data_IF_975425586588
#
_entry.id   IF_975425586588
#
_cell.length_a   1.000
_cell.length_b   1.000
_cell.length_c   1.000
_cell.angle_alpha   90.00
_cell.angle_beta   90.00
_cell.angle_gamma   90.00
#
_symmetry.space_group_name_H-M   'P 1'
#
loop_
_entity.id
_entity.type
_entity.pdbx_description
1 polymer ?
#
# COMPACT_ATOMS: atom_id res chain seq x y z
N UNK A 1 10.92 11.91 29.96
CA UNK A 1 10.23 12.56 28.85
C UNK A 1 8.99 13.19 29.09
N UNK A 2 8.42 14.46 28.45
CA UNK A 2 7.36 14.66 28.32
C UNK A 2 6.19 13.99 27.47
N UNK A 3 4.83 13.39 27.82
CA UNK A 3 3.63 13.03 27.19
C UNK A 3 3.27 13.43 25.66
N UNK A 4 3.20 14.58 25.96
CA UNK A 4 3.91 15.60 24.69
C UNK A 4 4.49 15.05 23.53
N UNK A 5 6.03 15.08 23.90
CA UNK A 5 7.17 14.99 23.58
C UNK A 5 7.10 13.32 22.87
N UNK A 6 6.92 12.72 23.40
CA UNK A 6 6.68 11.26 23.21
C UNK A 6 5.31 10.73 22.30
N UNK A 7 4.32 11.75 22.31
CA UNK A 7 3.89 11.63 20.86
C UNK A 7 4.23 12.08 19.54
N UNK A 8 4.50 13.32 19.79
CA UNK A 8 5.43 13.80 18.50
C UNK A 8 6.44 13.27 17.86
N UNK A 9 7.23 12.38 18.92
CA UNK A 9 7.92 11.25 18.20
C UNK A 9 7.54 9.77 17.57
N UNK A 10 6.70 9.23 18.37
CA UNK A 10 5.72 8.17 17.94
C UNK A 10 5.10 8.67 16.22
N UNK A 11 4.56 10.09 16.38
CA UNK A 11 4.10 10.53 15.11
C UNK A 11 5.00 10.38 13.89
N UNK A 12 5.82 11.39 14.19
CA UNK A 12 7.06 11.02 13.48
C UNK A 12 8.02 10.35 12.83
N UNK A 13 8.34 8.91 14.21
CA UNK A 13 8.20 7.80 13.41
C UNK A 13 7.41 6.95 12.44
N UNK A 14 6.32 7.18 12.70
CA UNK A 14 4.81 6.77 11.85
C UNK A 14 5.17 7.16 10.25
N UNK A 15 5.34 8.63 10.36
CA UNK A 15 5.37 9.16 8.94
C UNK A 15 7.03 8.77 8.18
N UNK A 16 7.75 8.48 9.02
CA UNK A 16 9.03 8.20 8.73
C UNK A 16 8.93 6.64 8.27
N UNK A 17 8.26 5.15 8.99
CA UNK A 17 8.03 4.04 8.01
C UNK A 17 7.41 4.08 7.28
N UNK A 18 6.33 4.75 7.28
CA UNK A 18 5.44 5.23 5.98
C UNK A 18 5.76 5.48 4.74
N UNK A 19 6.80 6.52 5.14
CA UNK A 19 7.76 6.60 3.84
C UNK A 19 8.69 5.98 3.02
N UNK A 20 9.48 5.30 3.97
CA UNK A 20 9.98 4.09 3.86
C UNK A 20 9.61 3.10 2.81
N UNK A 21 8.65 2.60 3.59
CA UNK A 21 7.77 1.05 3.16
C UNK A 21 6.88 1.61 1.59
N UNK A 22 6.78 3.18 1.96
CA UNK A 22 6.06 3.22 -0.18
C UNK A 22 7.56 3.86 -1.09
N UNK A 23 8.71 3.78 -0.33
CA UNK A 23 9.76 3.83 -1.06
C UNK A 23 10.07 2.83 -1.49
N UNK A 24 10.01 1.50 -0.55
CA UNK A 24 10.02 0.22 -0.92
C UNK A 24 9.03 -0.55 -2.18
N UNK A 25 7.75 0.30 -1.86
CA UNK A 25 7.38 -0.32 -2.80
C UNK A 25 7.43 0.18 -4.82
N UNK A 26 6.98 1.78 -4.40
CA UNK A 26 7.70 2.53 -5.83
C UNK A 26 8.51 1.50 -6.72
N UNK A 27 10.14 1.47 -5.56
CA UNK A 27 11.41 0.40 -5.97
C UNK A 27 10.55 -1.11 -7.03
N UNK A 28 10.11 -1.85 -5.72
CA UNK A 28 9.45 -3.01 -6.39
C UNK A 28 8.90 -2.57 -7.80
N UNK A 29 7.92 -1.69 -8.39
CA UNK A 29 7.17 -1.25 -9.09
C UNK A 29 8.06 -1.33 -10.31
N UNK A 30 8.88 0.17 -9.98
CA UNK A 30 9.94 0.00 -10.97
C UNK A 30 10.86 -1.43 -11.62
N UNK A 31 11.09 -1.84 -10.66
CA UNK A 31 12.38 -3.52 -10.59
C UNK A 31 11.13 -4.49 -11.72
N UNK A 32 9.59 -4.63 -11.23
CA UNK A 32 8.89 -5.57 -11.69
C UNK A 32 9.11 -4.99 -13.64
N UNK A 33 8.71 -3.94 -13.47
CA UNK A 33 8.97 -3.35 -15.04
C UNK A 33 9.75 -3.53 -15.51
N UNK A 34 11.13 -3.15 -14.94
CA UNK A 34 12.49 -3.63 -15.54
C UNK A 34 12.83 -5.10 -15.91
N UNK A 35 12.13 -6.12 -15.00
CA UNK A 35 12.16 -7.55 -15.25
C UNK A 35 11.43 -7.59 -16.96
N UNK A 36 10.20 -7.55 -17.16
CA UNK A 36 9.94 -7.56 -18.01
C UNK A 36 10.36 -6.34 -19.76
N UNK A 37 10.98 -5.36 -19.14
CA UNK A 37 11.07 -4.18 -20.09
C UNK A 37 12.00 -3.20 -19.61
N UNK A 38 13.83 -4.17 -19.59
CA UNK A 38 14.85 -3.02 -19.19
C UNK A 38 14.79 -1.96 -19.25
N UNK A 39 14.86 -1.46 -20.68
CA UNK A 39 14.86 -0.52 -21.17
C UNK A 39 13.72 0.55 -20.66
N UNK A 40 12.71 0.46 -19.79
CA UNK A 40 11.34 0.99 -20.12
C UNK A 40 11.31 1.24 -18.41
N UNK A 41 12.39 1.22 -17.12
CA UNK A 41 12.09 1.40 -15.81
C UNK A 41 11.53 2.49 -15.14
N UNK A 42 11.90 3.55 -15.81
CA UNK A 42 11.44 4.88 -15.77
C UNK A 42 9.91 4.87 -16.09
N UNK A 43 8.91 4.31 -16.55
CA UNK A 43 7.55 3.96 -16.64
C UNK A 43 7.15 3.34 -15.33
N UNK A 44 7.69 1.73 -14.89
CA UNK A 44 7.24 1.48 -13.47
C UNK A 44 7.43 2.63 -12.93
N UNK A 45 8.54 3.61 -12.41
CA UNK A 45 8.04 4.69 -11.45
C UNK A 45 6.90 5.59 -11.92
N UNK A 46 7.04 5.83 -13.04
CA UNK A 46 5.55 6.99 -13.62
C UNK A 46 4.22 6.09 -12.81
N UNK A 47 3.75 4.91 -13.35
CA UNK A 47 2.90 4.03 -12.42
C UNK A 47 2.73 3.90 -11.40
N UNK A 48 4.05 3.70 -10.39
CA UNK A 48 3.75 3.55 -8.73
C UNK A 48 3.38 5.21 -8.58
N UNK A 49 4.04 5.88 -8.91
CA UNK A 49 3.41 7.50 -8.19
C UNK A 49 1.99 7.76 -8.87
N UNK A 50 1.68 7.62 -9.81
CA UNK A 50 0.12 7.44 -10.44
C UNK A 50 -0.68 6.31 -9.62
N UNK A 51 -0.36 5.28 -9.39
CA UNK A 51 -1.35 4.68 -8.36
C UNK A 51 -1.41 4.75 -6.86
N UNK A 52 0.12 5.30 -6.55
CA UNK A 52 0.05 5.93 -5.01
C UNK A 52 -0.92 7.33 -5.16
N UNK A 53 -1.13 7.84 -5.98
CA UNK A 53 -2.11 9.12 -6.26
C UNK A 53 -3.47 8.87 -6.10
N UNK A 54 -3.92 7.87 -6.82
CA UNK A 54 -5.32 6.99 -7.13
C UNK A 54 -5.62 6.70 -5.57
N UNK A 55 -4.84 5.66 -5.46
CA UNK A 55 -4.72 5.25 -3.49
C UNK A 55 -5.50 6.38 -2.69
N UNK A 56 -4.58 7.53 -2.23
CA UNK A 56 -4.47 8.35 -1.36
C UNK A 56 -5.65 8.99 -2.27
N UNK A 57 -6.43 9.51 -3.75
CA UNK A 57 -7.60 10.01 -3.81
C UNK A 57 -8.73 9.03 -3.33
N UNK A 58 -8.52 7.99 -3.77
CA UNK A 58 -9.61 6.72 -3.11
C UNK A 58 -9.68 6.57 -1.80
N UNK A 59 -8.74 6.91 -0.67
CA UNK A 59 -8.66 6.68 0.49
C UNK A 59 -9.43 8.04 1.11
N UNK A 60 -9.84 9.14 0.59
CA UNK A 60 -10.49 10.47 1.00
C UNK A 60 -11.76 10.38 1.02
N UNK A 61 -12.50 9.50 0.50
CA UNK A 61 -13.67 9.44 0.46
C UNK A 61 -14.58 7.57 -0.11
N UNK A 62 -13.44 6.80 -0.03
CA UNK A 62 -13.43 5.08 -0.23
C UNK A 62 -14.23 5.03 -1.34
N UNK A 63 -15.58 4.23 -0.30
CA UNK A 63 -16.41 3.67 -1.47
C UNK A 63 -17.61 4.81 -1.72
N UNK A 64 -17.77 6.01 -1.27
CA UNK A 64 -18.56 7.17 -1.54
C UNK A 64 -18.20 8.23 -3.22
N UNK A 65 -17.23 8.03 -3.72
CA UNK A 65 -16.69 8.20 -4.75
C UNK A 65 -17.62 7.51 -6.25
N UNK A 66 -17.13 8.39 -7.12
CA UNK A 66 -17.87 7.51 -8.28
C UNK A 66 -17.32 6.22 -8.71
N UNK A 67 -18.28 5.45 -8.94
CA UNK A 67 -18.02 4.01 -9.36
C UNK A 67 -16.48 3.78 -10.09
N UNK A 68 -16.32 4.73 -11.37
CA UNK A 68 -15.26 4.85 -11.93
C UNK A 68 -13.94 5.17 -10.80
N UNK A 69 -13.82 5.82 -9.97
CA UNK A 69 -12.91 6.15 -9.12
C UNK A 69 -12.53 4.74 -8.17
N UNK A 70 -14.28 4.02 -8.02
CA UNK A 70 -13.64 3.11 -7.26
C UNK A 70 -13.14 1.29 -7.57
N UNK A 71 -13.55 1.74 -8.79
CA UNK A 71 -12.64 0.42 -9.79
C UNK A 71 -11.07 0.85 -9.97
N UNK A 72 -10.76 1.90 -9.78
CA UNK A 72 -9.80 2.60 -10.45
C UNK A 72 -8.56 2.60 -9.04
N UNK A 73 -9.61 3.12 -8.29
CA UNK A 73 -8.57 3.01 -6.58
C UNK A 73 -8.61 1.11 -6.18
N UNK A 74 -9.73 0.38 -6.75
CA UNK A 74 -9.14 -1.10 -6.46
C UNK A 74 -8.12 -1.74 -7.17
N UNK A 75 -8.17 -1.34 -8.01
CA UNK A 75 -7.07 -1.67 -9.51
C UNK A 75 -6.04 -0.99 -8.99
N UNK A 76 -5.57 -0.04 -9.00
CA UNK A 76 -4.39 0.64 -8.08
C UNK A 76 -3.86 -0.33 -6.71
N UNK A 77 -4.41 -0.66 -5.66
CA UNK A 77 -4.35 -1.34 -4.74
C UNK A 77 -3.98 -3.21 -5.12
N UNK A 78 -4.76 -3.28 -6.03
CA UNK A 78 -3.92 -5.13 -6.40
C UNK A 78 -3.01 -5.05 -7.29
N UNK A 79 -2.74 -3.80 -8.27
CA UNK A 79 -1.42 -3.79 -8.82
C UNK A 79 -0.67 -3.89 -7.76
N UNK A 80 -0.34 -2.61 -7.04
CA UNK A 80 0.33 -2.23 -5.64
C UNK A 80 0.87 -3.77 -5.14
N UNK A 81 -0.23 -4.10 -4.70
CA UNK A 81 0.05 -5.79 -3.97
C UNK A 81 0.79 -6.34 -4.65
N UNK A 82 0.40 -6.81 -6.24
CA UNK A 82 1.65 -7.54 -6.97
C UNK A 82 2.71 -7.38 -7.19
N UNK A 83 2.83 -5.52 -7.23
CA UNK A 83 4.14 -5.63 -7.65
C UNK A 83 5.29 -5.47 -6.32
N UNK A 84 5.11 -5.24 -5.06
CA UNK A 84 5.06 -5.41 -4.08
C UNK A 84 5.77 -7.70 -4.04
N UNK A 85 4.32 -8.46 -4.07
CA UNK A 85 4.73 -9.30 -4.16
C UNK A 85 5.74 -9.95 -4.89
N UNK A 86 5.66 -9.58 -6.06
CA UNK A 86 7.05 -10.01 -7.25
C UNK A 86 8.19 -9.50 -6.36
N UNK A 87 8.38 -8.00 -6.32
CA UNK A 87 9.06 -7.27 -5.77
C UNK A 87 10.38 -8.18 -4.75
N UNK A 88 9.41 -8.77 -3.72
CA UNK A 88 9.81 -9.67 -2.55
C UNK A 88 10.67 -10.89 -3.19
N UNK A 89 9.62 -11.56 -3.79
CA UNK A 89 9.90 -12.79 -4.43
C UNK A 89 11.18 -12.74 -5.32
N UNK A 90 11.15 -11.59 -5.88
CA UNK A 90 12.46 -11.49 -6.58
C UNK A 90 13.29 -11.33 -6.32
N UNK A 91 13.37 -10.79 -4.93
CA UNK A 91 14.27 -10.52 -3.78
C UNK A 91 14.86 -11.71 -3.53
N UNK A 92 14.06 -12.53 -3.03
CA UNK A 92 14.41 -14.39 -2.86
C UNK A 92 15.31 -14.87 -3.57
N UNK A 93 15.23 -14.77 -4.63
CA UNK A 93 15.91 -15.66 -5.79
C UNK A 93 14.79 -15.97 -6.60
N UNK A 94 14.01 -15.13 -6.66
CA UNK A 94 13.05 -16.08 -7.63
C UNK A 94 12.77 -17.69 -7.69
N UNK A 95 12.29 -18.13 -6.22
CA UNK A 95 12.45 -19.58 -5.80
C UNK A 95 10.90 -20.35 -6.47
N UNK A 96 11.53 -21.65 -7.07
CA UNK A 96 10.63 -22.73 -8.17
C UNK A 96 9.47 -23.02 -6.92
N UNK A 97 7.98 -22.19 -7.22
CA UNK A 97 6.88 -22.06 -6.67
C UNK A 97 6.64 -23.44 -6.88
N UNK A 98 6.76 -24.60 -7.62
CA UNK A 98 6.19 -25.59 -8.60
C UNK A 98 6.92 -26.86 -7.17
N UNK A 99 8.17 -26.36 -6.83
CA UNK A 99 8.92 -27.44 -6.13
C UNK A 99 8.49 -27.20 -4.86
N UNK A 100 8.18 -25.99 -4.15
CA UNK A 100 7.61 -25.17 -2.90
C UNK A 100 6.31 -24.51 -2.79
N UNK A 101 5.45 -24.41 -2.86
CA UNK A 101 4.31 -23.74 -2.73
C UNK A 101 4.49 -22.93 -2.05
N UNK A 102 4.86 -23.08 -0.66
CA UNK A 102 4.81 -22.44 0.22
C UNK A 102 5.37 -21.11 0.49
N UNK A 103 6.51 -21.21 -0.69
CA UNK A 103 7.38 -20.26 -0.95
C UNK A 103 6.96 -18.71 -1.35
N UNK A 104 5.77 -18.86 -1.67
CA UNK A 104 5.09 -17.67 -2.25
C UNK A 104 4.55 -16.70 -0.70
N UNK A 105 3.86 -17.62 0.29
CA UNK A 105 3.24 -17.42 1.41
C UNK A 105 3.66 -15.84 2.34
N UNK A 106 5.14 -15.91 2.19
CA UNK A 106 5.95 -15.00 2.65
C UNK A 106 6.22 -13.76 1.80
N UNK A 107 6.16 -13.53 0.70
CA UNK A 107 6.18 -12.42 -0.79
C UNK A 107 4.77 -11.92 -0.24
N UNK A 108 3.70 -12.74 -0.67
CA UNK A 108 2.32 -12.92 -0.23
C UNK A 108 2.16 -11.89 0.85
N UNK A 109 2.23 -12.06 2.14
CA UNK A 109 1.95 -11.55 3.17
C UNK A 109 2.95 -10.30 3.59
N UNK A 110 3.90 -10.08 3.18
CA UNK A 110 4.57 -8.82 3.29
C UNK A 110 4.64 -7.90 2.28
N UNK A 111 4.22 -8.33 0.99
CA UNK A 111 3.87 -7.32 -0.19
C UNK A 111 2.13 -6.91 0.02
N UNK A 112 1.47 -7.46 0.59
CA UNK A 112 0.15 -6.81 0.68
C UNK A 112 0.22 -5.87 2.85
N UNK A 113 1.57 -6.29 3.32
CA UNK A 113 1.50 -4.98 4.55
C UNK A 113 2.18 -3.93 4.00
N UNK A 114 3.33 -4.16 2.70
CA UNK A 114 3.49 -2.96 1.95
C UNK A 114 2.70 -1.97 1.36
N UNK A 115 2.19 -2.83 0.99
CA UNK A 115 0.87 -2.19 0.52
C UNK A 115 -0.18 -0.67 1.27
N UNK A 116 -0.77 -1.99 1.94
CA UNK A 116 -1.49 -1.42 2.84
C UNK A 116 -1.07 -0.20 3.99
N UNK A 117 0.04 -0.90 5.05
CA UNK A 117 0.22 -0.20 5.80
C UNK A 117 1.00 0.94 5.54
N UNK A 118 1.59 1.43 4.56
CA UNK A 118 2.26 3.18 4.62
C UNK A 118 1.04 4.28 5.19
N UNK A 119 -0.44 4.01 4.08
CA UNK A 119 -1.62 4.73 3.77
C UNK A 119 -2.14 5.24 5.38
N UNK A 120 -2.15 4.63 6.21
CA UNK A 120 -3.02 4.54 7.20
C UNK A 120 -1.76 5.27 8.30
N UNK A 121 -0.51 4.62 7.94
CA UNK A 121 0.48 5.26 9.05
C UNK A 121 0.81 6.49 8.83
N UNK A 122 0.49 7.15 7.38
CA UNK A 122 1.18 8.08 7.05
C UNK A 122 -0.38 9.27 7.55
N UNK A 123 -1.31 8.79 7.42
CA UNK A 123 -2.61 9.86 8.00
C UNK A 123 -2.48 9.76 9.24
N UNK A 124 -2.73 8.65 9.91
CA UNK A 124 -2.54 8.90 11.45
C UNK A 124 -0.89 9.68 11.84
N UNK A 125 0.01 9.35 11.71
CA UNK A 125 1.20 10.45 11.74
C UNK A 125 0.82 11.88 11.85
N UNK A 126 0.50 12.03 10.43
CA UNK A 126 0.03 13.52 10.32
C UNK A 126 -1.34 14.22 10.90
N UNK A 127 -2.01 13.25 10.76
CA UNK A 127 -3.47 14.10 11.57
C UNK A 127 -3.79 13.72 12.81
N UNK A 128 -3.56 12.58 13.26
CA UNK A 128 -3.63 11.73 14.58
C UNK A 128 -5.01 10.90 14.27
N UNK A 129 -5.60 10.57 15.89
CA UNK A 129 -6.72 9.37 16.01
C UNK A 129 -8.08 9.93 15.11
N UNK A 130 -8.44 9.73 14.15
CA UNK A 130 -9.50 10.17 13.49
C UNK A 130 -9.25 10.46 11.64
N UNK A 131 -8.16 10.16 11.58
CA UNK A 131 -7.95 9.76 10.45
C UNK A 131 -8.97 8.75 9.62
N UNK A 132 -9.55 9.11 8.78
CA UNK A 132 -10.02 8.18 7.92
C UNK A 132 -9.24 6.94 6.91
N UNK A 133 -8.82 5.53 7.37
CA UNK A 133 -8.21 4.51 6.51
C UNK A 133 -8.82 3.69 5.79
N UNK A 134 -9.21 3.19 4.55
CA UNK A 134 -9.31 2.11 3.93
C UNK A 134 -10.52 1.30 4.89
N UNK A 135 -9.41 0.20 5.30
CA UNK A 135 -10.02 -1.02 6.15
C UNK A 135 -10.72 -0.27 7.22
N UNK A 136 -10.95 0.94 7.54
CA UNK A 136 -11.97 1.34 8.82
C UNK A 136 -13.15 1.45 7.71
N UNK A 137 -13.21 2.17 6.44
CA UNK A 137 -14.18 2.60 5.69
C UNK A 137 -14.65 0.78 5.00
N UNK A 138 -13.97 0.13 5.15
CA UNK A 138 -14.61 -1.53 4.50
C UNK A 138 -15.26 -1.93 6.39
N UNK A 139 -14.52 -1.75 7.32
CA UNK A 139 -15.55 -2.16 8.70
C UNK A 139 -16.58 -1.67 8.94
N UNK A 140 -16.39 0.07 8.45
CA UNK A 140 -17.75 0.98 8.81
C UNK A 140 -18.97 0.62 7.91
N UNK A 141 -19.25 0.24 7.00
CA UNK A 141 -20.14 0.26 5.95
C UNK A 141 -20.76 -1.45 6.58
N UNK A 142 -20.28 -2.11 7.11
CA UNK A 142 -20.99 -3.31 7.74
C UNK A 142 -22.21 -2.55 9.20
N UNK A 143 -21.84 -1.51 9.78
CA UNK A 143 -22.66 -0.81 11.03
C UNK A 143 -23.89 0.05 10.29
N UNK A 144 -23.84 0.29 8.92
CA UNK A 144 -24.61 1.53 8.72
C UNK A 144 -26.03 0.30 7.81
N UNK A 145 -25.39 -1.33 7.59
CA UNK A 145 -26.65 -1.88 6.76
C UNK A 145 -27.56 -2.70 8.26
N UNK A 146 -27.29 -2.49 9.23
CA UNK A 146 -27.74 -3.17 10.33
C UNK A 146 -28.74 -2.06 11.21
N UNK A 147 -29.07 -0.98 10.12
CA UNK A 147 -30.04 -0.12 11.06
C UNK A 147 -31.71 0.40 9.53
N UNK A 148 -32.06 -1.21 9.43
CA UNK A 148 -33.41 -0.99 8.37
C UNK A 148 -33.53 -2.63 8.73
#
# INVERSE_FOLDING_TARGET
MNEKRYEQLVHLLAIGVAIVLWFISVQFSADGFKFVLPQYAWIGYVLAISVTIIELIFNEEGMNHSLTIVAIGLLSYAYGVVTNILGIWAAQGSPDIAANPIAIVFPALLGFFLEIAPEPLLLWGLVGTGARDFLGHLLNNNKANKAY
#
